data_IF_135687429968
#
_entry.id   IF_135687429968
#
_cell.length_a   1.000
_cell.length_b   1.000
_cell.length_c   1.000
_cell.angle_alpha   90.00
_cell.angle_beta   90.00
_cell.angle_gamma   90.00
#
_symmetry.space_group_name_H-M   'P 1'
#
loop_
_entity.id
_entity.type
_entity.pdbx_description
1 polymer ?
#
# COMPACT_ATOMS: atom_id res chain seq x y z
N UNK A 1 -23.66 9.77 4.22
CA UNK A 1 -22.66 9.22 4.95
C UNK A 1 -21.75 7.94 4.67
N UNK A 2 -20.76 7.72 3.96
CA UNK A 2 -20.10 6.37 3.69
C UNK A 2 -19.34 6.21 5.18
N UNK A 3 -19.60 4.80 5.71
CA UNK A 3 -18.52 4.40 6.56
C UNK A 3 -17.30 4.19 6.27
N UNK A 4 -16.33 4.78 7.07
CA UNK A 4 -15.09 4.34 6.91
C UNK A 4 -14.42 2.52 7.14
N UNK A 5 -14.55 2.23 5.75
CA UNK A 5 -13.82 1.02 5.33
C UNK A 5 -12.98 0.27 6.73
N UNK A 6 -13.05 -0.35 7.64
CA UNK A 6 -12.07 -0.69 8.12
C UNK A 6 -10.80 -1.60 7.32
N UNK A 7 -9.57 -0.79 7.20
CA UNK A 7 -8.62 -2.02 6.96
C UNK A 7 -8.83 -3.12 7.46
N UNK A 8 -8.09 -4.22 6.85
CA UNK A 8 -8.48 -5.52 7.21
C UNK A 8 -7.26 -5.85 7.75
N UNK A 9 -6.04 -5.59 7.44
CA UNK A 9 -4.52 -5.55 7.86
C UNK A 9 -3.90 -4.61 7.00
N UNK A 10 -2.76 -4.66 7.80
CA UNK A 10 -1.62 -3.31 7.02
C UNK A 10 -0.22 -3.70 8.00
N UNK A 11 0.78 -3.38 7.04
CA UNK A 11 2.12 -3.92 7.25
C UNK A 11 3.37 -2.85 6.33
N UNK A 12 4.51 -2.55 6.97
CA UNK A 12 5.57 -1.83 6.70
C UNK A 12 6.57 -2.62 5.63
N UNK A 13 6.44 -2.42 4.52
CA UNK A 13 7.38 -3.21 3.69
C UNK A 13 7.89 -2.23 2.69
N UNK A 14 8.87 -2.90 2.20
CA UNK A 14 9.87 -1.76 0.85
C UNK A 14 9.54 -2.34 -0.25
N UNK A 15 9.23 -1.29 -1.25
CA UNK A 15 8.54 -1.40 -2.52
C UNK A 15 10.10 -1.07 -2.82
N UNK A 16 10.33 -2.18 -4.10
CA UNK A 16 11.10 -2.53 -4.86
C UNK A 16 10.72 -2.09 -6.73
N UNK A 17 9.38 -1.16 -6.69
CA UNK A 17 9.36 -0.57 -7.85
C UNK A 17 7.69 -1.59 -8.97
N UNK A 18 7.74 -0.94 -9.73
CA UNK A 18 6.71 -1.27 -10.66
C UNK A 18 6.86 -1.42 -11.97
N UNK A 19 6.14 -2.39 -13.02
CA UNK A 19 6.69 -2.66 -14.28
C UNK A 19 5.79 -3.14 -15.19
N UNK A 20 5.09 -2.17 -16.02
CA UNK A 20 4.08 -2.52 -16.62
C UNK A 20 3.85 -3.88 -17.36
N UNK A 21 3.15 -5.04 -17.33
CA UNK A 21 3.25 -6.15 -17.87
C UNK A 21 1.91 -6.24 -18.54
N UNK A 22 1.90 -6.86 -19.82
CA UNK A 22 1.10 -7.62 -20.45
C UNK A 22 0.15 -8.83 -20.27
N UNK A 23 0.99 -9.72 -20.22
CA UNK A 23 0.41 -11.25 -19.94
C UNK A 23 1.18 -11.54 -18.72
N UNK A 24 1.00 -11.94 -17.28
CA UNK A 24 1.41 -12.18 -16.13
C UNK A 24 1.53 -13.90 -16.23
N UNK A 25 2.04 -14.74 -16.44
CA UNK A 25 2.64 -16.15 -16.10
C UNK A 25 3.64 -16.01 -15.02
N UNK A 26 3.19 -17.01 -13.91
CA UNK A 26 4.08 -17.43 -13.17
C UNK A 26 5.77 -17.50 -13.11
N UNK A 27 6.07 -17.95 -14.31
CA UNK A 27 7.71 -17.71 -14.87
C UNK A 27 8.07 -16.45 -15.35
N UNK A 28 6.75 -15.48 -15.95
CA UNK A 28 6.99 -14.30 -15.96
C UNK A 28 7.30 -13.54 -14.60
N UNK A 29 6.54 -13.68 -13.62
CA UNK A 29 6.50 -13.53 -12.61
C UNK A 29 8.54 -13.38 -11.98
N UNK A 30 9.09 -14.55 -11.99
CA UNK A 30 10.11 -15.33 -11.01
C UNK A 30 11.15 -14.17 -11.86
N UNK A 31 11.16 -14.32 -12.93
CA UNK A 31 12.28 -13.82 -14.29
C UNK A 31 11.97 -12.36 -13.81
N UNK A 32 11.06 -11.62 -13.52
CA UNK A 32 10.70 -9.84 -13.49
C UNK A 32 11.52 -9.71 -12.10
N UNK A 33 11.19 -10.65 -10.96
CA UNK A 33 11.42 -10.50 -9.49
C UNK A 33 12.90 -9.91 -9.94
N UNK A 34 13.88 -11.22 -10.03
CA UNK A 34 15.19 -10.97 -10.68
C UNK A 34 15.99 -9.96 -11.42
N UNK A 35 15.06 -9.24 -12.35
CA UNK A 35 15.34 -8.37 -13.17
C UNK A 35 15.11 -6.65 -11.95
N UNK A 36 14.12 -7.23 -11.47
CA UNK A 36 13.85 -5.48 -10.61
C UNK A 36 15.01 -5.94 -9.17
N UNK A 37 15.64 -7.06 -9.17
CA UNK A 37 16.25 -7.10 -7.56
C UNK A 37 17.66 -6.99 -8.40
N UNK A 38 17.97 -7.18 -9.50
CA UNK A 38 19.50 -6.79 -10.16
C UNK A 38 19.11 -5.05 -10.28
N UNK A 39 18.40 -4.46 -10.42
CA UNK A 39 17.97 -3.14 -10.90
C UNK A 39 18.95 -2.28 -9.74
N UNK A 40 19.57 -1.39 -9.74
CA UNK A 40 19.95 -0.74 -8.85
C UNK A 40 19.16 0.75 -8.45
N UNK A 41 17.60 0.30 -8.73
CA UNK A 41 16.40 1.06 -8.35
C UNK A 41 16.05 0.59 -6.68
N UNK A 42 16.62 1.97 -5.88
CA UNK A 42 16.15 1.65 -4.69
C UNK A 42 15.36 1.71 -4.05
N UNK A 43 15.20 1.03 -3.07
CA UNK A 43 13.56 0.44 -2.46
C UNK A 43 13.20 1.21 -1.57
N UNK A 44 12.23 1.52 -1.42
CA UNK A 44 11.35 2.83 -0.66
C UNK A 44 10.71 1.90 0.28
N UNK A 45 10.82 2.79 1.52
CA UNK A 45 9.65 1.86 2.72
C UNK A 45 7.97 2.90 2.23
N UNK A 46 7.26 2.03 2.51
CA UNK A 46 5.96 1.75 2.38
C UNK A 46 5.35 0.93 3.03
N UNK A 47 3.59 1.57 3.88
CA UNK A 47 2.94 1.47 4.58
C UNK A 47 1.85 0.54 2.83
N UNK A 48 1.65 -0.81 3.40
CA UNK A 48 0.74 -1.40 2.98
C UNK A 48 -0.72 -1.60 3.77
N UNK A 49 -1.76 -1.35 2.87
CA UNK A 49 -2.84 -1.33 3.65
C UNK A 49 -4.08 -2.28 2.96
N UNK A 50 -4.83 -3.48 3.37
CA UNK A 50 -5.39 -4.38 2.36
C UNK A 50 -6.68 -3.81 3.31
N UNK A 51 -8.01 -3.84 2.36
CA UNK A 51 -9.19 -3.53 2.64
C UNK A 51 -10.38 -4.37 1.90
N UNK A 52 -11.47 -4.47 2.13
CA UNK A 52 -12.61 -5.31 1.46
C UNK A 52 -12.67 -4.34 -0.33
N UNK A 53 -12.13 -3.55 -0.26
CA UNK A 53 -12.12 -2.23 -1.43
C UNK A 53 -10.98 -2.41 -2.76
N UNK A 54 -9.99 -3.18 -1.63
CA UNK A 54 -8.65 -3.67 -2.57
C UNK A 54 -7.39 -3.13 -1.73
N UNK A 55 -6.44 -3.51 -2.18
CA UNK A 55 -4.72 -2.75 -2.07
C UNK A 55 -4.60 -1.57 -1.65
N UNK A 56 -4.18 -0.93 -0.74
CA UNK A 56 -3.53 0.87 -0.38
C UNK A 56 -1.94 0.64 -0.49
N UNK A 57 -1.23 1.39 -1.24
CA UNK A 57 0.46 1.65 -1.05
C UNK A 57 0.57 3.08 -0.63
N UNK A 58 1.12 3.29 0.63
CA UNK A 58 1.49 4.70 0.83
C UNK A 58 2.64 4.75 1.05
N UNK A 59 3.21 5.86 0.79
CA UNK A 59 4.69 5.94 1.47
C UNK A 59 4.50 6.71 2.86
N UNK A 60 6.02 5.97 3.39
CA UNK A 60 5.82 6.16 4.78
C UNK A 60 6.07 7.63 5.24
N UNK A 61 7.05 8.53 4.11
CA UNK A 61 7.18 10.02 4.60
C UNK A 61 5.94 10.65 4.39
N UNK A 62 4.82 10.22 3.61
CA UNK A 62 3.59 11.55 3.46
C UNK A 62 3.01 10.74 4.97
N UNK A 63 2.61 12.41 5.47
CA UNK A 63 2.01 12.33 6.77
C UNK A 63 0.70 11.65 6.54
N UNK A 64 0.52 10.70 7.53
CA UNK A 64 -0.87 9.84 7.91
C UNK A 64 -1.34 11.27 8.33
N UNK A 65 -2.58 11.95 7.29
CA UNK A 65 -4.00 12.58 7.79
C UNK A 65 -4.65 11.80 8.90
N UNK A 66 -4.35 12.12 10.06
CA UNK A 66 -5.02 11.37 11.22
C UNK A 66 -5.82 12.51 11.11
N UNK A 67 -7.75 11.51 10.47
CA UNK A 67 -8.76 11.93 10.52
C UNK A 67 -8.80 11.87 12.28
N UNK A 68 -8.64 12.64 12.63
CA UNK A 68 -8.87 12.65 14.57
C UNK A 68 -10.48 12.47 14.33
N UNK A 69 -10.91 12.00 14.73
CA UNK A 69 -12.66 12.13 15.15
C UNK A 69 -12.66 12.81 16.33
N UNK A 70 -13.14 13.45 16.30
CA UNK A 70 -13.39 14.67 17.32
C UNK A 70 -14.63 14.07 18.03
N UNK A 71 -15.04 13.24 18.92
CA UNK A 71 -16.57 13.15 19.58
C UNK A 71 -16.98 14.13 20.02
N UNK A 72 -17.54 14.54 19.04
CA UNK A 72 -18.71 16.19 19.76
C UNK A 72 -19.40 15.15 20.75
N UNK A 73 -19.16 15.89 22.15
CA UNK A 73 -19.85 15.63 23.24
C UNK A 73 -20.85 16.46 22.89
N UNK A 74 -22.03 15.63 22.75
CA UNK A 74 -23.80 16.38 22.91
C UNK A 74 -24.27 16.08 24.17
N UNK A 75 -24.06 17.17 24.92
CA UNK A 75 -24.53 17.69 26.28
C UNK A 75 -25.33 18.64 26.02
N UNK A 76 -26.98 18.53 25.81
CA UNK A 76 -28.22 19.35 26.33
C UNK A 76 -29.11 18.75 25.72
#
# INVERSE_FOLDING_TARGET
MRTPTPYVMSWNLQYLGSKAVGKVTSESLERRMRKILRSETPSQSVYLSISLNGVYVAKEDQPKVSFLLCPTSSSF
#
